data_IF_338664559909
#
_entry.id   IF_338664559909
#
_cell.length_a   1.000
_cell.length_b   1.000
_cell.length_c   1.000
_cell.angle_alpha   90.00
_cell.angle_beta   90.00
_cell.angle_gamma   90.00
#
_symmetry.space_group_name_H-M   'P 1'
#
loop_
_entity.id
_entity.type
_entity.pdbx_description
1 polymer ?
#
# COMPACT_ATOMS: atom_id res chain seq x y z
N UNK A 1 -27.82 49.71 14.20
CA UNK A 1 -27.73 48.11 13.23
C UNK A 1 -26.84 47.98 12.71
N UNK A 2 -25.57 47.46 12.94
CA UNK A 2 -25.22 46.18 12.96
C UNK A 2 -25.26 45.49 11.50
N UNK A 3 -24.32 45.01 11.65
CA UNK A 3 -23.90 43.27 11.00
C UNK A 3 -22.94 42.98 10.46
N UNK A 4 -21.79 42.56 11.67
CA UNK A 4 -20.48 41.86 11.16
C UNK A 4 -20.62 40.81 10.82
N UNK A 5 -20.37 40.03 9.32
CA UNK A 5 -20.47 39.00 9.13
C UNK A 5 -19.34 38.36 9.45
N UNK A 6 -19.42 37.12 10.55
CA UNK A 6 -18.31 36.37 11.01
C UNK A 6 -18.50 35.07 10.71
N UNK A 7 -17.84 34.42 9.42
CA UNK A 7 -18.00 33.44 9.03
C UNK A 7 -16.77 32.57 9.89
N UNK A 8 -17.31 31.78 10.43
CA UNK A 8 -16.65 30.75 11.25
C UNK A 8 -16.80 29.28 10.32
N UNK A 9 -15.43 29.28 10.02
CA UNK A 9 -15.03 27.86 9.52
C UNK A 9 -14.89 26.62 10.28
N UNK A 10 -15.36 25.88 10.72
CA UNK A 10 -15.14 24.88 11.71
C UNK A 10 -14.24 23.97 10.36
N UNK A 11 -13.12 23.96 10.77
CA UNK A 11 -12.05 22.54 10.71
C UNK A 11 -12.57 21.75 11.34
N UNK A 12 -13.43 20.60 10.64
CA UNK A 12 -13.98 19.11 11.11
C UNK A 12 -12.40 18.35 10.93
N UNK A 13 -11.40 18.31 11.66
CA UNK A 13 -10.43 16.84 11.78
C UNK A 13 -11.14 15.65 11.25
N UNK A 14 -10.96 15.28 9.96
CA UNK A 14 -11.10 13.77 9.96
C UNK A 14 -10.23 13.19 10.18
N UNK A 15 -10.17 12.78 11.51
CA UNK A 15 -9.57 11.47 12.20
C UNK A 15 -9.57 10.25 11.41
N UNK A 16 -9.44 10.31 10.13
CA UNK A 16 -9.40 8.91 9.77
C UNK A 16 -8.71 7.95 10.07
N UNK A 17 -10.15 7.33 11.39
CA UNK A 17 -9.72 6.05 11.82
C UNK A 17 -9.51 5.05 10.42
N UNK A 18 -8.50 4.81 10.54
CA UNK A 18 -7.79 3.92 9.31
C UNK A 18 -7.75 2.18 10.36
N UNK A 19 -9.11 2.11 10.57
CA UNK A 19 -8.75 0.71 11.10
C UNK A 19 -7.78 -0.43 10.39
N UNK A 20 -7.01 -0.37 11.13
CA UNK A 20 -5.82 -1.91 10.13
C UNK A 20 -6.31 -2.88 10.46
N UNK A 21 -6.72 -3.04 9.07
CA UNK A 21 -7.46 -4.24 8.12
C UNK A 21 -6.63 -5.90 9.14
N UNK A 22 -7.06 -6.10 10.29
CA UNK A 22 -6.60 -7.56 11.21
C UNK A 22 -7.30 -8.66 10.25
N UNK A 23 -6.37 -8.28 8.91
CA UNK A 23 -6.66 -10.03 8.03
C UNK A 23 -5.13 -10.84 7.88
N UNK A 24 -4.88 -12.02 8.37
CA UNK A 24 -4.08 -12.68 7.49
C UNK A 24 -4.37 -12.84 6.09
N UNK A 25 -4.19 -11.27 5.55
CA UNK A 25 -4.47 -11.16 3.74
C UNK A 25 -2.96 -11.34 3.55
N UNK A 26 -2.06 -12.31 3.09
CA UNK A 26 -0.74 -12.66 2.55
C UNK A 26 -0.87 -12.49 0.98
N UNK A 27 -2.10 -12.51 0.50
CA UNK A 27 -2.25 -12.88 -0.96
C UNK A 27 -1.78 -11.54 -2.01
N UNK A 28 -1.33 -11.94 -2.98
CA UNK A 28 -0.45 -10.39 -4.15
C UNK A 28 -1.90 -9.90 -4.39
N UNK A 29 -1.84 -8.86 -4.20
CA UNK A 29 -2.60 -7.78 -4.95
C UNK A 29 -2.71 -6.88 -6.37
N UNK A 30 -3.29 -6.98 -6.72
CA UNK A 30 -3.26 -6.08 -8.42
C UNK A 30 -3.19 -4.64 -7.91
N UNK A 31 -2.26 -3.88 -8.58
CA UNK A 31 -2.07 -2.58 -8.17
C UNK A 31 -1.80 -1.90 -9.84
N UNK A 32 -2.34 -1.01 -9.85
CA UNK A 32 -1.82 0.52 -10.93
C UNK A 32 -0.52 1.20 -10.21
N UNK A 33 0.40 0.97 -11.08
CA UNK A 33 1.73 2.15 -10.65
C UNK A 33 1.37 3.79 -10.52
N UNK A 34 2.14 4.39 -10.48
CA UNK A 34 1.99 5.96 -9.87
C UNK A 34 1.48 6.41 -11.61
N UNK A 35 0.92 7.48 -11.68
CA UNK A 35 0.85 8.36 -12.98
C UNK A 35 2.15 8.57 -13.30
N UNK A 36 3.03 9.77 -12.47
CA UNK A 36 4.37 10.37 -12.48
C UNK A 36 5.60 9.12 -12.72
N UNK A 37 5.06 8.13 -12.82
CA UNK A 37 6.62 7.04 -12.37
C UNK A 37 6.43 6.03 -13.87
N UNK A 38 7.63 5.51 -14.68
CA UNK A 38 7.66 4.22 -15.17
C UNK A 38 7.21 3.03 -14.58
N UNK A 39 6.60 1.77 -14.93
CA UNK A 39 6.73 0.74 -14.47
C UNK A 39 8.21 0.33 -13.91
N UNK A 40 9.22 0.25 -14.81
CA UNK A 40 10.85 0.36 -13.75
C UNK A 40 10.86 0.93 -12.61
N UNK A 41 10.43 2.16 -12.75
CA UNK A 41 10.59 2.67 -11.71
C UNK A 41 9.77 2.54 -10.53
N UNK A 42 9.00 2.58 -10.59
CA UNK A 42 7.78 1.61 -9.64
C UNK A 42 8.53 0.41 -9.04
N UNK A 43 8.42 -0.19 -9.99
CA UNK A 43 8.83 -1.83 -9.27
C UNK A 43 10.54 -1.67 -8.39
N UNK A 44 11.26 -0.84 -9.10
CA UNK A 44 12.41 -0.30 -7.91
C UNK A 44 12.18 0.06 -6.85
N UNK A 45 11.10 0.94 -6.44
CA UNK A 45 11.09 1.98 -5.98
C UNK A 45 9.81 0.62 -4.56
N UNK A 46 9.04 -0.18 -5.26
CA UNK A 46 8.78 -0.99 -4.19
C UNK A 46 9.35 -1.76 -3.75
N UNK A 47 10.15 -2.61 -4.07
CA UNK A 47 11.12 -3.76 -3.85
C UNK A 47 12.41 -2.98 -3.22
N UNK A 48 12.45 -1.73 -3.13
CA UNK A 48 13.48 -1.13 -1.98
C UNK A 48 12.89 -0.54 -0.62
N UNK A 49 11.42 -0.09 -0.59
CA UNK A 49 10.98 -0.19 0.22
C UNK A 49 10.37 -1.34 0.84
N UNK A 50 9.87 -2.27 0.26
CA UNK A 50 9.34 -3.72 1.45
C UNK A 50 9.97 -4.19 2.12
N UNK A 51 11.24 -4.38 1.60
CA UNK A 51 12.33 -4.94 3.08
C UNK A 51 12.64 -4.05 4.25
N UNK A 52 11.91 -2.92 4.24
CA UNK A 52 12.36 -1.79 5.68
C UNK A 52 10.89 -0.87 5.83
N UNK A 53 9.93 -1.55 5.14
CA UNK A 53 8.95 -0.52 5.66
C UNK A 53 8.21 -1.14 6.98
N UNK A 54 8.32 -2.16 7.83
CA UNK A 54 8.01 -2.42 9.08
C UNK A 54 10.22 -2.55 9.39
N UNK A 55 10.46 -2.20 10.18
CA UNK A 55 11.10 -2.03 10.78
C UNK A 55 11.82 -3.54 11.51
N UNK A 56 12.99 -3.76 11.45
CA UNK A 56 13.16 -5.19 12.05
C UNK A 56 12.76 -5.61 13.51
N UNK A 57 12.14 -6.22 13.96
CA UNK A 57 12.02 -5.94 15.38
C UNK A 57 13.11 -6.13 16.51
N UNK A 58 12.80 -5.73 17.77
CA UNK A 58 13.81 -5.99 19.07
C UNK A 58 13.61 -6.93 19.76
N UNK A 59 12.42 -7.66 19.52
CA UNK A 59 12.02 -9.18 20.04
C UNK A 59 11.20 -10.17 18.96
N UNK A 60 11.59 -11.49 19.73
CA UNK A 60 11.27 -12.28 18.94
C UNK A 60 10.09 -12.80 18.28
N UNK A 61 8.42 -11.58 18.70
CA UNK A 61 7.90 -11.85 18.45
C UNK A 61 7.08 -10.88 17.88
N UNK A 62 7.68 -10.10 17.02
CA UNK A 62 7.79 -9.03 16.06
C UNK A 62 7.73 -9.11 14.75
N UNK A 63 7.31 -8.65 13.61
CA UNK A 63 6.94 -9.06 12.36
C UNK A 63 8.47 -8.37 11.90
N UNK A 64 8.91 -9.69 10.94
CA UNK A 64 10.53 -9.71 10.09
C UNK A 64 9.77 -9.87 9.11
N UNK A 65 10.59 -9.02 7.87
CA UNK A 65 10.72 -8.57 6.48
C UNK A 65 10.68 -10.55 5.79
N UNK A 66 10.08 -11.08 4.99
CA UNK A 66 9.82 -12.78 4.79
C UNK A 66 10.27 -12.67 3.08
N UNK A 67 9.52 -12.05 2.41
CA UNK A 67 9.54 -12.02 1.03
C UNK A 67 8.48 -10.65 0.32
N UNK A 68 9.30 -10.58 -1.18
CA UNK A 68 8.68 -9.52 -1.84
C UNK A 68 8.65 -10.02 -3.61
N UNK A 69 7.49 -9.93 -3.97
CA UNK A 69 6.93 -10.33 -5.46
C UNK A 69 6.38 -9.35 -6.01
N UNK A 70 6.96 -8.75 -7.23
CA UNK A 70 6.50 -7.77 -7.95
C UNK A 70 6.31 -8.74 -9.87
N UNK A 71 5.18 -9.00 -10.08
CA UNK A 71 4.83 -9.14 -11.65
C UNK A 71 4.06 -8.40 -12.44
N UNK A 72 4.86 -8.20 -13.78
CA UNK A 72 4.33 -6.84 -14.10
C UNK A 72 3.13 -7.80 -14.96
N UNK A 73 2.04 -6.40 -15.30
CA UNK A 73 0.32 -7.04 -15.47
C UNK A 73 -0.32 -7.36 -14.67
N UNK A 74 -2.08 -7.38 -15.18
CA UNK A 74 -3.10 -7.76 -15.18
C UNK A 74 -2.94 -9.00 -14.31
N UNK A 75 -3.87 -10.05 -14.20
CA UNK A 75 -4.19 -11.58 -13.90
C UNK A 75 -3.39 -11.96 -14.60
N UNK A 76 -3.65 -11.41 -16.06
CA UNK A 76 -3.68 -12.47 -17.52
C UNK A 76 -2.61 -12.21 -17.84
N UNK A 77 -1.70 -10.69 -17.48
CA UNK A 77 -0.84 -10.26 -18.06
C UNK A 77 -1.00 -9.35 -18.85
N UNK A 78 -2.23 -9.07 -18.68
CA UNK A 78 -2.53 -7.53 -19.61
C UNK A 78 -1.87 -6.29 -19.37
N UNK A 79 -1.89 -5.41 -19.69
CA UNK A 79 -1.42 -3.72 -19.43
C UNK A 79 -0.38 -3.70 -18.53
N UNK A 80 1.11 -4.70 -18.73
CA UNK A 80 2.27 -4.54 -18.18
C UNK A 80 3.29 -3.08 -18.00
N UNK A 81 2.98 -2.20 -18.91
CA UNK A 81 3.08 -1.07 -18.65
C UNK A 81 2.10 -0.26 -17.34
N UNK A 82 1.01 -0.95 -17.04
CA UNK A 82 0.52 0.25 -16.16
C UNK A 82 0.05 -0.82 -14.96
N UNK A 83 -0.24 -1.38 -15.15
CA UNK A 83 -0.83 -2.96 -14.31
C UNK A 83 0.66 -3.96 -13.39
N UNK A 84 0.21 -4.38 -12.42
CA UNK A 84 1.57 -5.07 -11.66
C UNK A 84 0.66 -5.88 -10.66
N UNK A 85 1.02 -7.39 -10.49
CA UNK A 85 0.30 -7.93 -9.28
C UNK A 85 1.97 -7.95 -8.38
N UNK A 86 1.12 -7.75 -7.06
CA UNK A 86 2.66 -7.50 -6.05
C UNK A 86 2.21 -7.60 -4.64
N UNK A 87 3.29 -8.42 -4.22
CA UNK A 87 3.21 -8.86 -2.80
C UNK A 87 4.57 -8.35 -1.74
N UNK A 88 4.66 -8.39 -0.68
CA UNK A 88 5.27 -7.48 0.45
C UNK A 88 4.94 -8.23 1.55
N UNK A 89 5.22 -9.66 2.40
CA UNK A 89 5.41 -10.24 3.11
C UNK A 89 6.17 -10.60 4.28
N UNK A 90 5.03 -9.90 5.34
CA UNK A 90 6.07 -9.63 6.46
C UNK A 90 5.32 -11.03 7.52
N UNK A 91 6.16 -11.68 8.51
CA UNK A 91 5.79 -13.05 9.21
C UNK A 91 6.20 -12.56 10.43
N UNK A 92 5.52 -13.46 11.08
CA UNK A 92 5.87 -13.73 13.01
C UNK A 92 6.03 -14.68 12.98
N UNK A 93 5.99 -15.76 14.33
CA UNK A 93 5.49 -16.97 14.86
C UNK A 93 3.87 -17.23 14.41
N UNK A 94 3.17 -16.74 14.76
CA UNK A 94 1.99 -16.55 14.81
C UNK A 94 1.18 -16.40 13.71
N UNK A 95 1.92 -15.28 12.13
CA UNK A 95 1.03 -14.97 11.52
C UNK A 95 1.83 -14.13 10.40
N UNK A 96 1.10 -13.83 9.48
CA UNK A 96 1.34 -13.42 7.97
C UNK A 96 0.53 -12.37 7.61
N UNK A 97 1.46 -11.32 7.11
CA UNK A 97 0.98 -9.68 6.71
C UNK A 97 1.18 -9.53 5.39
N UNK A 98 0.76 -9.17 4.27
CA UNK A 98 1.40 -8.57 3.03
C UNK A 98 0.91 -6.74 3.63
N UNK A 99 2.19 -6.20 3.42
CA UNK A 99 1.91 -4.62 3.16
C UNK A 99 2.19 -4.34 2.20
N UNK A 100 2.14 -4.70 0.92
CA UNK A 100 2.13 -3.95 -0.30
C UNK A 100 0.99 -3.25 -1.03
N UNK A 101 -0.31 -2.83 -0.07
CA UNK A 101 -1.10 -1.68 -0.38
C UNK A 101 -0.36 -0.61 0.33
N UNK A 102 -0.32 -1.01 1.56
CA UNK A 102 0.26 0.54 2.16
C UNK A 102 1.69 1.09 1.23
N UNK A 103 2.63 0.54 0.85
CA UNK A 103 3.74 0.60 0.09
C UNK A 103 2.86 1.19 -0.89
N UNK A 104 1.96 0.84 -2.16
CA UNK A 104 1.41 1.46 -3.36
C UNK A 104 0.62 2.42 -2.81
N UNK A 105 0.07 2.51 -2.16
CA UNK A 105 -0.29 4.07 -1.65
C UNK A 105 0.39 4.64 -1.16
N UNK A 106 1.96 4.57 -0.68
CA UNK A 106 2.72 5.69 0.06
C UNK A 106 3.92 5.90 -1.51
N UNK A 107 3.58 5.35 -2.71
CA UNK A 107 4.25 5.85 -3.61
C UNK A 107 3.43 6.35 -4.72
N UNK A 108 1.96 6.78 -4.27
CA UNK A 108 1.07 7.39 -5.37
C UNK A 108 0.34 6.50 -6.67
N UNK A 109 0.64 5.09 -6.09
CA UNK A 109 -0.24 4.36 -6.85
C UNK A 109 -1.56 4.11 -6.23
N UNK A 110 -2.28 2.74 -6.88
CA UNK A 110 -3.87 2.11 -6.91
C UNK A 110 -4.38 0.96 -6.46
N UNK A 111 -5.23 0.19 -5.90
CA UNK A 111 -5.72 -1.30 -6.50
C UNK A 111 -5.85 -1.24 -7.46
N UNK A 112 -5.74 -2.00 -8.53
CA UNK A 112 -6.27 -2.11 -9.32
C UNK A 112 -7.77 -3.52 -9.47
N UNK A 113 -8.72 -3.11 -9.74
CA UNK A 113 -9.79 -4.40 -10.01
C UNK A 113 -9.91 -4.09 -11.33
N UNK A 114 -9.68 -5.92 -11.68
CA UNK A 114 -10.22 -5.91 -12.96
C UNK A 114 -11.78 -6.48 -12.77
N UNK A 115 -12.79 -5.93 -12.98
CA UNK A 115 -14.03 -5.87 -12.85
C UNK A 115 -14.42 -7.07 -13.99
N UNK A 116 -14.91 -8.54 -13.09
CA UNK A 116 -15.62 -9.52 -13.68
C UNK A 116 -16.68 -8.86 -14.17
#
# INVERSE_FOLDING_TARGET
MRSTFTALLSLISLLALTKAQEDNYSNPILVAKPDCETMDQFQVNFEKLCPIWIPPPTASDGWYYDSTSFVRGGTDGNSPEYLATVNCLYKTRGGEKNVAFEIVQSLGGAIANEGI
#
